data_IF_905706585495
#
_entry.id   IF_905706585495
#
_cell.length_a   1.000
_cell.length_b   1.000
_cell.length_c   1.000
_cell.angle_alpha   90.00
_cell.angle_beta   90.00
_cell.angle_gamma   90.00
#
_symmetry.space_group_name_H-M   'P 1'
#
loop_
_entity.id
_entity.type
_entity.pdbx_description
1 polymer ?
#
# COMPACT_ATOMS: atom_id res chain seq x y z
N UNK A 1 9.95 -14.36 -0.59
CA UNK A 1 9.90 -12.75 -0.71
C UNK A 1 8.86 -12.11 -0.36
N UNK A 2 8.90 -10.84 0.21
CA UNK A 2 7.98 -9.82 0.75
C UNK A 2 7.53 -8.55 0.12
N UNK A 3 6.24 -8.48 -0.29
CA UNK A 3 5.89 -6.72 -0.78
C UNK A 3 5.83 -5.95 0.56
N UNK A 4 6.22 -4.73 0.03
CA UNK A 4 5.73 -3.49 0.74
C UNK A 4 5.26 -2.08 0.19
N UNK A 5 4.20 -1.99 0.31
CA UNK A 5 3.36 -1.06 -0.24
C UNK A 5 3.25 0.15 0.41
N UNK A 6 3.53 1.28 -0.28
CA UNK A 6 3.64 2.81 0.35
C UNK A 6 1.74 3.00 0.35
N UNK A 7 1.94 3.49 1.22
CA UNK A 7 -0.33 3.98 1.37
C UNK A 7 0.14 5.42 2.29
N UNK A 8 1.17 6.22 2.98
CA UNK A 8 0.85 6.76 4.30
C UNK A 8 0.54 8.59 3.27
N UNK A 9 0.75 8.79 2.06
CA UNK A 9 0.85 9.86 1.78
C UNK A 9 -0.45 11.08 1.93
N UNK A 10 -0.76 11.94 2.54
CA UNK A 10 -1.78 13.14 2.52
C UNK A 10 -2.25 13.38 1.25
N UNK A 11 -1.65 13.31 -0.23
CA UNK A 11 -1.85 13.14 -1.27
C UNK A 11 -3.03 14.70 -1.35
N UNK A 12 -2.17 15.69 -0.78
CA UNK A 12 -2.65 17.44 -0.79
C UNK A 12 -2.80 17.99 -2.50
N UNK A 13 -2.29 17.59 -3.40
CA UNK A 13 -2.19 17.85 -4.41
C UNK A 13 -3.63 17.84 -5.19
N UNK A 14 -4.24 16.64 -4.84
CA UNK A 14 -5.39 16.04 -5.18
C UNK A 14 -6.59 16.23 -4.37
N UNK A 15 -6.46 17.25 -4.06
CA UNK A 15 -7.55 18.08 -3.31
C UNK A 15 -8.64 18.71 -4.30
N UNK A 16 -10.17 18.57 -3.96
CA UNK A 16 -10.54 18.20 -2.98
C UNK A 16 -10.68 16.26 -2.71
N UNK A 17 -10.31 15.91 -3.39
CA UNK A 17 -10.51 14.29 -3.48
C UNK A 17 -10.36 13.76 -2.34
N UNK A 18 -8.87 14.06 -2.05
CA UNK A 18 -8.33 13.37 -0.26
C UNK A 18 -8.46 14.61 0.53
N UNK A 19 -9.64 15.06 0.78
CA UNK A 19 -9.92 15.39 1.91
C UNK A 19 -10.35 14.64 3.21
N UNK A 20 -11.46 13.40 2.31
CA UNK A 20 -11.81 13.24 3.13
C UNK A 20 -11.58 11.14 2.70
N UNK A 21 -10.90 10.89 1.57
CA UNK A 21 -10.27 9.56 1.38
C UNK A 21 -9.01 9.70 1.06
N UNK A 22 -8.20 8.56 0.95
CA UNK A 22 -6.59 8.03 0.95
C UNK A 22 -6.53 8.09 -0.41
N UNK A 23 -5.55 9.00 -0.88
CA UNK A 23 -4.74 8.97 -2.18
C UNK A 23 -4.93 7.40 -2.86
N UNK A 24 -4.47 6.63 -2.52
CA UNK A 24 -4.47 4.68 -2.44
C UNK A 24 -5.78 4.24 -3.23
N UNK A 25 -6.70 5.02 -2.38
CA UNK A 25 -8.41 4.21 -2.73
C UNK A 25 -9.19 5.39 -3.91
N UNK A 26 -8.06 6.52 -4.66
CA UNK A 26 -8.69 6.94 -5.53
C UNK A 26 -9.08 5.51 -6.84
N UNK A 27 -10.17 5.46 -7.44
CA UNK A 27 -10.23 4.73 -8.18
C UNK A 27 -9.96 5.45 -9.97
N UNK A 28 -8.98 4.45 -10.25
CA UNK A 28 -9.12 4.32 -11.49
C UNK A 28 -9.54 3.22 -12.31
N UNK A 29 -10.61 3.63 -13.50
CA UNK A 29 -11.20 2.53 -13.73
C UNK A 29 -12.26 1.90 -13.10
N UNK A 30 -12.25 2.32 -12.21
CA UNK A 30 -13.80 1.70 -11.86
C UNK A 30 -12.85 0.82 -10.14
N UNK A 31 -11.77 0.57 -9.86
CA UNK A 31 -11.39 -0.09 -8.90
C UNK A 31 -10.07 0.82 -8.17
N UNK A 32 -9.96 0.49 -6.81
CA UNK A 32 -8.61 1.40 -5.91
C UNK A 32 -7.45 0.95 -6.83
N UNK A 33 -6.41 2.30 -7.07
CA UNK A 33 -5.28 1.98 -6.95
C UNK A 33 -4.67 0.98 -6.08
N UNK A 34 -4.41 0.84 -5.28
CA UNK A 34 -4.11 0.20 -4.03
C UNK A 34 -4.33 -1.66 -4.14
N UNK A 35 -5.35 -1.65 -4.95
CA UNK A 35 -6.27 -3.07 -5.47
C UNK A 35 -5.27 -3.90 -6.91
N UNK A 36 -5.19 -3.17 -7.70
CA UNK A 36 -4.04 -3.05 -8.55
C UNK A 36 -2.84 -3.81 -8.07
N UNK A 37 -2.03 -2.58 -7.53
CA UNK A 37 -0.51 -2.88 -6.97
C UNK A 37 -0.72 -4.18 -6.10
N UNK A 38 -2.11 -4.45 -5.28
CA UNK A 38 -1.49 -5.76 -4.81
C UNK A 38 -2.16 -6.97 -5.36
N UNK A 39 -2.74 -7.01 -6.29
CA UNK A 39 -3.11 -7.94 -7.12
C UNK A 39 -2.17 -8.49 -8.18
N UNK A 40 -1.31 -7.44 -8.54
CA UNK A 40 0.18 -7.47 -9.39
C UNK A 40 1.17 -8.31 -8.54
N UNK A 41 1.09 -7.94 -7.41
CA UNK A 41 2.25 -8.61 -6.76
C UNK A 41 2.11 -9.89 -6.28
N UNK A 42 0.56 -10.67 -6.26
CA UNK A 42 0.03 -11.91 -6.18
C UNK A 42 0.20 -12.32 -7.47
N UNK A 43 -0.25 -11.79 -8.78
CA UNK A 43 0.35 -11.96 -9.90
C UNK A 43 1.98 -12.57 -9.79
N UNK A 44 2.75 -12.28 -9.60
CA UNK A 44 4.37 -11.99 -9.29
C UNK A 44 4.69 -13.28 -7.96
N UNK A 45 3.86 -13.70 -7.40
CA UNK A 45 4.20 -14.71 -6.81
C UNK A 45 4.36 -14.35 -4.84
N UNK A 46 4.01 -12.81 -4.87
CA UNK A 46 4.34 -12.41 -3.26
C UNK A 46 3.21 -11.85 -2.31
N UNK A 47 2.88 -13.38 -1.80
CA UNK A 47 1.28 -13.10 -0.63
C UNK A 47 1.43 -12.53 0.39
N UNK A 48 2.71 -12.15 0.61
CA UNK A 48 3.06 -11.28 2.14
C UNK A 48 3.31 -9.94 1.63
N UNK A 49 2.17 -9.25 2.13
CA UNK A 49 2.01 -7.68 1.98
C UNK A 49 2.06 -7.06 3.08
N UNK A 50 3.20 -6.30 3.47
CA UNK A 50 3.27 -5.05 4.38
C UNK A 50 2.53 -3.61 3.51
N UNK A 51 1.39 -3.60 3.97
CA UNK A 51 0.98 -1.76 4.13
C UNK A 51 1.43 -0.85 4.92
N UNK A 52 2.37 0.09 4.86
CA UNK A 52 2.62 1.42 5.00
C UNK A 52 1.32 2.30 4.89
N UNK A 53 1.08 2.85 6.51
CA UNK A 53 -0.25 3.61 6.43
C UNK A 53 -0.11 4.54 7.18
N UNK A 54 -1.04 5.87 6.93
CA UNK A 54 -0.77 7.11 7.80
C UNK A 54 -2.23 7.48 8.33
N UNK A 55 -2.52 8.81 8.45
CA UNK A 55 -3.57 9.23 8.84
C UNK A 55 -4.76 8.46 8.52
N UNK A 56 -4.71 7.61 7.12
CA UNK A 56 -6.12 7.13 6.17
C UNK A 56 -6.24 5.95 6.69
N UNK A 57 -4.96 4.99 7.68
CA UNK A 57 -5.28 3.68 7.94
C UNK A 57 -6.30 2.87 8.07
N UNK A 58 -7.41 3.46 8.67
CA UNK A 58 -8.67 2.29 9.12
C UNK A 58 -9.16 2.32 7.68
N UNK A 59 -9.66 3.90 6.50
CA UNK A 59 -9.81 3.73 5.28
C UNK A 59 -9.43 2.82 4.44
N UNK A 60 -8.27 2.72 4.36
CA UNK A 60 -7.26 1.25 3.91
C UNK A 60 -7.50 0.11 4.29
N UNK A 61 -7.70 -0.28 5.74
CA UNK A 61 -8.07 -1.33 6.70
C UNK A 61 -9.35 -1.87 6.17
N UNK A 62 -9.81 -0.70 5.78
CA UNK A 62 -11.61 -1.24 5.39
C UNK A 62 -11.71 -1.63 4.18
N UNK A 63 -10.86 -1.07 3.01
CA UNK A 63 -11.29 -1.33 1.85
C UNK A 63 -10.18 -2.39 1.58
N UNK A 64 -9.14 -2.98 2.00
CA UNK A 64 -8.38 -4.17 1.92
C UNK A 64 -8.89 -5.55 2.35
N UNK A 65 -9.18 -5.05 3.79
CA UNK A 65 -9.36 -6.23 4.72
C UNK A 65 -8.16 -6.99 5.14
N UNK A 66 -7.87 -8.10 5.69
CA UNK A 66 -6.78 -8.63 5.49
C UNK A 66 -5.84 -9.30 4.36
N UNK A 67 -6.64 -8.98 3.24
CA UNK A 67 -5.79 -9.17 1.83
C UNK A 67 -6.34 -10.49 1.50
N UNK A 68 -7.14 -11.19 2.04
CA UNK A 68 -7.90 -12.80 2.08
C UNK A 68 -8.79 -12.79 0.74
N UNK A 69 -8.98 -11.42 0.42
CA UNK A 69 -9.88 -11.63 -1.05
C UNK A 69 -9.07 -11.59 -2.26
N UNK A 70 -7.69 -10.78 -1.90
CA UNK A 70 -6.96 -11.27 -2.92
C UNK A 70 -6.00 -12.35 -3.32
N UNK A 71 -5.83 -13.19 -2.43
CA UNK A 71 -5.15 -14.60 -1.77
C UNK A 71 -3.64 -13.86 -1.03
N UNK A 72 -3.65 -12.95 -0.56
CA UNK A 72 -2.64 -12.68 0.36
C UNK A 72 -2.76 -12.14 1.37
N UNK A 73 -1.64 -11.78 2.83
CA UNK A 73 -1.49 -11.43 3.86
C UNK A 73 -1.34 -10.37 3.74
N UNK A 74 -2.27 -9.01 4.19
CA UNK A 74 -1.79 -7.54 4.74
C UNK A 74 -1.58 -7.61 5.51
N UNK A 75 -0.83 -7.00 6.32
CA UNK A 75 -0.36 -6.38 7.92
C UNK A 75 -0.45 -4.96 7.44
N UNK A 76 -0.82 -4.37 8.37
CA UNK A 76 -1.01 -2.91 8.22
C UNK A 76 0.22 -2.56 8.99
N UNK A 77 1.13 -1.74 8.83
CA UNK A 77 2.32 -0.73 9.21
C UNK A 77 2.06 0.66 9.48
N UNK A 78 1.81 1.30 10.53
CA UNK A 78 1.58 2.76 10.83
C UNK A 78 2.98 3.30 10.55
N UNK A 79 2.67 4.37 9.78
CA UNK A 79 3.59 5.46 9.84
C UNK A 79 3.45 6.43 10.74
N UNK A 80 4.07 7.15 11.98
CA UNK A 80 4.07 8.30 12.27
C UNK A 80 4.16 9.80 11.62
N UNK A 81 5.23 9.78 10.36
CA UNK A 81 5.31 11.13 9.37
C UNK A 81 5.46 10.43 8.61
N UNK A 82 5.14 11.22 7.32
CA UNK A 82 5.74 11.11 6.07
C UNK A 82 7.27 11.65 5.60
N UNK A 83 8.02 11.25 6.27
CA UNK A 83 9.43 11.49 6.23
C UNK A 83 10.24 11.10 5.24
N UNK A 84 9.49 10.36 4.15
CA UNK A 84 10.29 10.03 2.95
C UNK A 84 9.79 8.33 2.50
N UNK A 85 10.48 7.94 1.87
CA UNK A 85 10.22 6.15 1.26
C UNK A 85 11.25 5.26 1.87
N UNK A 86 12.55 6.14 2.10
CA UNK A 86 13.62 5.38 2.97
C UNK A 86 12.63 4.55 4.53
N UNK A 87 12.24 6.07 5.41
CA UNK A 87 12.02 6.27 6.50
C UNK A 87 10.46 4.38 6.65
N UNK A 88 9.89 5.15 5.46
CA UNK A 88 9.08 3.77 5.08
C UNK A 88 9.54 2.28 5.56
N UNK A 89 10.33 1.72 4.80
CA UNK A 89 10.98 1.00 4.67
C UNK A 89 11.73 0.66 5.82
N UNK A 90 12.28 1.61 7.04
CA UNK A 90 12.84 1.27 8.42
C UNK A 90 11.72 1.62 9.28
N UNK A 91 10.87 1.70 9.12
CA UNK A 91 9.17 1.32 10.15
C UNK A 91 8.75 0.50 9.70
N UNK A 92 8.98 -0.52 8.61
CA UNK A 92 8.47 -1.67 8.08
C UNK A 92 9.90 -2.78 8.32
N UNK A 93 10.57 -2.57 8.91
CA UNK A 93 11.99 -3.52 10.07
C UNK A 93 11.44 -4.63 10.03
N UNK A 94 10.37 -4.98 11.18
CA UNK A 94 9.84 -6.03 11.71
C UNK A 94 9.17 -7.09 10.13
N UNK A 95 8.71 -6.85 9.94
CA UNK A 95 7.81 -7.19 9.20
C UNK A 95 8.84 -7.61 8.00
N UNK A 96 9.56 -6.91 7.40
CA UNK A 96 10.53 -7.56 6.35
C UNK A 96 11.07 -8.49 6.62
N UNK A 97 12.14 -7.86 8.38
CA UNK A 97 13.30 -9.24 8.92
C UNK A 97 14.58 -9.45 7.64
N UNK A 98 14.87 -10.60 7.51
CA UNK A 98 15.93 -10.60 6.67
C UNK A 98 15.47 -11.28 5.31
N UNK A 99 14.07 -10.83 4.98
CA UNK A 99 13.31 -11.35 3.71
C UNK A 99 14.00 -10.36 2.68
N UNK A 100 13.83 -11.28 1.38
CA UNK A 100 14.29 -9.89 0.19
C UNK A 100 13.13 -9.59 -0.10
N UNK A 101 12.86 -8.06 -0.20
CA UNK A 101 11.70 -7.49 -0.43
C UNK A 101 11.68 -6.76 -1.90
N UNK A 102 10.27 -6.81 -2.19
CA UNK A 102 9.81 -5.48 -3.40
C UNK A 102 9.24 -4.03 -2.83
N UNK A 103 10.01 -2.96 -3.08
CA UNK A 103 9.10 -2.25 -2.89
C UNK A 103 8.37 -1.04 -3.80
N UNK A 104 6.80 -1.54 -3.86
CA UNK A 104 5.80 -0.42 -4.78
C UNK A 104 5.32 0.45 -3.85
N UNK A 105 5.10 1.43 -4.68
CA UNK A 105 4.09 2.57 -4.24
C UNK A 105 2.83 2.95 -4.95
N UNK A 106 2.16 2.93 -3.77
CA UNK A 106 0.26 2.43 -3.49
C UNK A 106 -0.62 3.58 -4.47
N UNK A 107 0.26 4.48 -5.44
CA UNK A 107 -0.22 5.14 -6.40
C UNK A 107 0.57 4.96 -7.74
N UNK A 108 1.51 4.08 -7.78
CA UNK A 108 2.21 3.70 -9.03
C UNK A 108 1.17 3.15 -9.56
N UNK A 109 0.47 3.15 -11.25
CA UNK A 109 -0.26 1.97 -11.62
C UNK A 109 1.06 1.05 -12.94
N UNK A 110 1.21 0.56 -13.09
CA UNK A 110 2.26 -0.17 -14.53
C UNK A 110 1.35 -1.38 -15.04
N UNK A 111 1.17 -0.80 -16.56
CA UNK A 111 0.44 -2.20 -17.35
C UNK A 111 1.78 -2.33 -18.11
N UNK A 112 1.56 -4.18 -18.33
CA UNK A 112 1.61 -5.01 -19.49
C UNK A 112 3.36 -5.10 -19.20
N UNK A 113 3.77 -5.01 -17.73
CA UNK A 113 4.92 -5.43 -17.34
C UNK A 113 5.00 -6.87 -17.04
#
# INVERSE_FOLDING_TARGET
MKGLVLSGGKGSRLRPFTYTTAKQLVPIANKPVLFYTIEQLVECGITDIGVIVGDTAEQVRAAVGDGSQFGASVPYIPQDAPLGIAHAVATAHDFLGDSPFVLYLGDNFVLGG
#
